data_IF_306216852041
#
_entry.id   IF_306216852041
#
_cell.length_a   1.000
_cell.length_b   1.000
_cell.length_c   1.000
_cell.angle_alpha   90.00
_cell.angle_beta   90.00
_cell.angle_gamma   90.00
#
_symmetry.space_group_name_H-M   'P 1'
#
loop_
_entity.id
_entity.type
_entity.pdbx_description
1 polymer ?
#
# COMPACT_ATOMS: atom_id res chain seq x y z
N UNK A 1 21.29 0.06 -6.16
CA UNK A 1 21.64 0.80 -4.93
C UNK A 1 22.69 -0.09 -4.38
N UNK A 2 24.10 0.75 -3.85
CA UNK A 2 24.73 -0.32 -3.17
C UNK A 2 24.80 -1.11 -2.29
N UNK A 3 25.04 -2.11 -2.02
CA UNK A 3 25.16 -2.85 -1.06
C UNK A 3 25.92 -2.31 0.50
N UNK A 4 24.73 -1.56 0.97
CA UNK A 4 25.24 -1.05 2.48
C UNK A 4 25.29 -1.49 3.62
N UNK A 5 26.69 -2.33 4.54
CA UNK A 5 26.01 -2.46 5.66
C UNK A 5 25.74 -4.12 5.92
N UNK A 6 27.10 -5.11 5.35
CA UNK A 6 27.09 -6.17 4.84
C UNK A 6 27.38 -6.97 6.15
N UNK A 7 26.39 -7.52 6.59
CA UNK A 7 26.92 -8.25 7.99
C UNK A 7 28.58 -9.03 7.87
N UNK A 8 29.35 -8.59 8.68
CA UNK A 8 30.15 -9.75 8.65
C UNK A 8 30.27 -10.89 9.02
N UNK A 9 29.92 -11.07 9.45
CA UNK A 9 29.18 -13.06 9.82
C UNK A 9 28.72 -13.65 8.66
N UNK A 10 27.82 -13.05 7.81
CA UNK A 10 26.92 -13.19 7.05
C UNK A 10 25.61 -12.72 7.40
N UNK A 11 24.78 -13.22 6.57
CA UNK A 11 23.36 -12.95 6.64
C UNK A 11 22.81 -14.40 7.70
N UNK A 12 21.53 -13.95 8.08
CA UNK A 12 20.85 -14.91 9.03
C UNK A 12 20.18 -15.82 8.23
N UNK A 13 20.28 -17.48 8.10
CA UNK A 13 19.16 -17.87 7.36
C UNK A 13 18.05 -17.49 8.00
N UNK A 14 16.33 -17.32 7.28
CA UNK A 14 15.38 -16.78 7.49
C UNK A 14 14.58 -18.42 8.07
N UNK A 15 14.14 -18.70 8.83
CA UNK A 15 13.35 -19.89 9.43
C UNK A 15 12.08 -19.94 8.72
N UNK A 16 11.66 -21.14 8.52
CA UNK A 16 10.33 -21.76 7.74
C UNK A 16 9.23 -21.55 8.63
N UNK A 17 8.31 -21.01 8.05
CA UNK A 17 6.62 -20.49 8.39
C UNK A 17 7.24 -18.83 8.70
N UNK A 18 8.68 -18.21 8.36
CA UNK A 18 8.23 -16.73 9.04
C UNK A 18 7.51 -15.61 8.62
N UNK A 19 7.04 -14.83 9.48
CA UNK A 19 6.20 -13.64 8.98
C UNK A 19 6.50 -12.55 9.34
N UNK A 20 6.67 -11.65 8.69
CA UNK A 20 6.92 -9.90 9.08
C UNK A 20 5.99 -9.20 8.22
N UNK A 21 5.26 -7.80 8.44
CA UNK A 21 4.69 -6.90 8.36
C UNK A 21 5.59 -5.79 8.01
N UNK A 22 5.21 -4.89 6.50
CA UNK A 22 5.66 -3.26 6.35
C UNK A 22 4.65 -2.81 5.70
N UNK A 23 4.80 -1.00 6.66
CA UNK A 23 3.89 -0.66 6.56
C UNK A 23 2.39 -0.58 7.42
N UNK A 24 1.88 -0.15 7.66
CA UNK A 24 0.96 -0.05 8.38
C UNK A 24 -0.79 0.30 7.68
N UNK A 25 -1.52 -0.76 7.91
CA UNK A 25 -2.85 0.07 7.00
C UNK A 25 -3.56 0.57 7.85
N UNK A 26 -3.45 1.00 9.22
CA UNK A 26 -3.87 1.82 9.77
C UNK A 26 -3.95 3.35 10.34
N UNK A 27 -2.16 3.51 9.51
CA UNK A 27 -2.00 4.85 9.49
C UNK A 27 -2.67 5.64 8.53
N UNK A 28 -2.86 7.41 9.31
CA UNK A 28 -3.53 8.39 8.66
C UNK A 28 -2.35 9.50 9.18
N UNK A 29 -1.08 9.22 9.25
CA UNK A 29 -0.30 10.44 8.98
C UNK A 29 1.13 10.13 8.65
N UNK A 30 2.07 11.13 7.99
CA UNK A 30 3.40 10.91 7.60
C UNK A 30 4.40 11.37 9.06
N UNK A 31 5.45 10.55 9.40
CA UNK A 31 6.53 11.38 10.39
C UNK A 31 7.64 11.48 9.65
N UNK A 32 8.59 11.79 9.34
CA UNK A 32 9.78 12.28 8.10
C UNK A 32 10.73 11.38 9.63
N UNK A 33 10.52 11.69 10.69
CA UNK A 33 11.56 10.87 11.85
C UNK A 33 11.37 9.11 12.31
N UNK A 34 10.22 8.66 11.56
CA UNK A 34 9.75 7.00 12.22
C UNK A 34 10.31 6.43 11.14
N UNK A 35 11.05 5.47 11.00
CA UNK A 35 11.67 4.66 10.13
C UNK A 35 10.42 3.71 9.54
N UNK A 36 9.36 3.10 10.32
CA UNK A 36 8.58 2.70 9.65
C UNK A 36 7.53 3.51 8.64
N UNK A 37 7.70 4.74 8.66
CA UNK A 37 6.93 5.95 7.89
C UNK A 37 8.22 5.93 6.45
N UNK A 38 9.25 5.93 6.49
CA UNK A 38 9.97 5.94 5.70
C UNK A 38 10.32 5.02 4.66
N UNK A 39 9.75 3.90 5.44
CA UNK A 39 9.67 2.58 4.44
C UNK A 39 9.24 1.92 3.17
N UNK A 40 8.04 2.92 3.66
CA UNK A 40 6.63 2.87 2.54
C UNK A 40 6.64 4.14 1.68
N UNK A 41 6.95 4.03 0.11
CA UNK A 41 6.95 4.95 -0.85
C UNK A 41 6.21 5.21 -1.79
N UNK A 42 5.84 5.93 -2.75
CA UNK A 42 5.33 5.72 -4.00
C UNK A 42 6.28 6.48 -5.15
N UNK A 43 6.80 6.27 -6.32
CA UNK A 43 7.30 6.65 -7.04
C UNK A 43 6.40 6.86 -8.42
N UNK A 44 6.71 8.10 -8.91
CA UNK A 44 5.94 8.57 -10.40
C UNK A 44 7.03 8.64 -11.19
N UNK A 45 7.12 7.81 -12.50
CA UNK A 45 7.34 8.16 -13.91
C UNK A 45 6.85 9.27 -14.60
N UNK A 46 6.97 10.32 -15.08
CA UNK A 46 6.50 10.87 -15.97
C UNK A 46 6.51 11.01 -17.05
N UNK A 47 5.84 11.75 -18.47
CA UNK A 47 6.38 11.31 -19.71
C UNK A 47 7.95 12.09 -19.48
N UNK A 48 8.35 13.28 -18.65
CA UNK A 48 9.94 13.66 -19.11
C UNK A 48 10.78 12.79 -18.41
N UNK A 49 10.58 11.88 -17.81
CA UNK A 49 11.22 10.91 -17.24
C UNK A 49 11.86 11.16 -15.80
N UNK A 50 10.98 11.96 -15.01
CA UNK A 50 11.30 12.06 -13.50
C UNK A 50 10.93 11.01 -12.54
N UNK A 51 11.80 11.00 -11.89
CA UNK A 51 11.60 9.39 -10.97
C UNK A 51 11.34 10.13 -9.70
N UNK A 52 10.98 10.74 -8.79
CA UNK A 52 10.46 11.40 -7.56
C UNK A 52 9.72 10.28 -6.95
N UNK A 53 10.38 10.08 -5.58
CA UNK A 53 10.08 9.22 -4.63
C UNK A 53 9.42 10.47 -3.32
N UNK A 54 8.08 9.79 -3.38
CA UNK A 54 6.97 10.69 -2.24
C UNK A 54 6.52 9.93 -1.34
N UNK A 55 5.91 10.37 0.05
CA UNK A 55 5.44 9.25 1.14
C UNK A 55 4.13 8.98 0.87
N UNK A 56 3.38 9.60 -0.37
CA UNK A 56 1.84 9.75 -0.50
C UNK A 56 2.04 9.43 -1.99
N UNK A 57 0.86 8.83 -2.51
CA UNK A 57 0.20 8.30 -4.05
C UNK A 57 -0.01 10.03 -4.66
N UNK A 58 1.35 10.25 -5.47
CA UNK A 58 1.28 11.16 -6.21
C UNK A 58 0.13 11.65 -6.92
N UNK A 59 -0.35 12.79 -6.79
CA UNK A 59 -1.91 13.54 -7.22
C UNK A 59 -1.64 14.78 -7.55
N UNK A 60 -0.45 14.89 -7.98
CA UNK A 60 0.26 17.20 -8.61
C UNK A 60 0.20 16.87 -10.10
N UNK A 61 0.90 15.40 -10.83
CA UNK A 61 0.77 15.56 -11.99
C UNK A 61 0.75 13.85 -12.39
N UNK A 62 0.66 13.67 -14.19
CA UNK A 62 0.39 12.54 -14.74
C UNK A 62 1.70 11.88 -14.47
N UNK A 63 1.25 10.65 -13.79
CA UNK A 63 2.01 9.37 -13.73
C UNK A 63 2.19 8.46 -14.98
N UNK A 64 2.96 8.38 -15.99
CA UNK A 64 2.62 6.70 -16.96
C UNK A 64 3.15 5.95 -15.92
N UNK A 65 3.85 5.86 -15.14
CA UNK A 65 4.05 4.41 -14.23
C UNK A 65 4.10 5.39 -12.91
N UNK A 66 2.88 4.33 -11.56
CA UNK A 66 3.25 4.55 -10.43
C UNK A 66 3.69 3.31 -9.61
N UNK A 67 3.85 3.54 -9.14
CA UNK A 67 5.25 2.40 -8.28
C UNK A 67 5.17 2.69 -6.65
N UNK A 68 3.81 1.81 -6.07
CA UNK A 68 4.12 1.89 -4.14
C UNK A 68 5.15 1.01 -4.19
N UNK A 69 6.04 1.03 -3.23
CA UNK A 69 7.51 0.17 -3.02
C UNK A 69 7.34 0.24 -1.05
N UNK A 70 7.36 -0.98 -0.66
CA UNK A 70 7.73 -0.85 0.74
C UNK A 70 9.43 -2.12 1.16
N UNK A 71 9.76 -1.42 2.11
CA UNK A 71 10.96 -1.87 2.49
C UNK A 71 10.76 -2.97 3.84
N UNK A 72 11.12 -4.10 3.73
CA UNK A 72 10.76 -4.67 4.72
C UNK A 72 11.45 -4.89 6.12
N UNK A 73 11.32 -4.59 7.51
CA UNK A 73 12.66 -4.87 8.35
C UNK A 73 13.90 -5.85 8.02
N UNK A 74 14.87 -5.51 8.31
CA UNK A 74 16.38 -6.32 7.97
C UNK A 74 16.54 -7.20 9.25
N UNK A 75 16.23 -6.62 10.47
CA UNK A 75 16.74 -7.08 11.64
C UNK A 75 16.24 -7.81 12.74
N UNK A 76 16.22 -9.26 12.71
CA UNK A 76 15.46 -9.99 13.15
C UNK A 76 15.75 -10.11 14.53
N UNK A 77 15.49 -10.72 16.01
CA UNK A 77 15.43 -11.29 16.83
C UNK A 77 16.18 -12.48 17.12
N UNK A 78 16.39 -13.47 16.01
CA UNK A 78 17.23 -14.57 16.09
C UNK A 78 16.68 -15.64 16.54
N UNK A 79 15.26 -15.31 17.02
CA UNK A 79 14.65 -16.89 17.72
C UNK A 79 13.15 -17.27 16.98
N UNK A 80 12.15 -15.78 16.97
CA UNK A 80 10.77 -16.02 16.82
C UNK A 80 10.63 -16.20 15.31
N UNK A 81 9.79 -16.91 15.00
CA UNK A 81 9.60 -16.82 12.94
C UNK A 81 8.34 -15.92 12.90
N UNK A 82 7.56 -15.49 13.79
CA UNK A 82 6.45 -14.71 13.99
C UNK A 82 5.68 -14.33 14.99
N UNK A 83 5.80 -12.95 15.64
CA UNK A 83 5.07 -12.24 16.62
C UNK A 83 4.03 -11.49 16.05
N UNK A 84 3.14 -11.24 16.45
CA UNK A 84 1.79 -10.68 15.83
C UNK A 84 1.85 -9.23 15.87
N UNK A 85 2.62 -8.81 16.90
CA UNK A 85 2.53 -7.01 16.95
C UNK A 85 4.23 -6.67 16.25
N UNK A 86 4.29 -7.62 15.22
CA UNK A 86 5.63 -7.69 14.46
C UNK A 86 6.96 -7.60 15.28
N UNK A 87 6.82 -7.16 16.50
CA UNK A 87 8.42 -7.25 17.74
C UNK A 87 9.18 -7.88 17.77
N UNK A 88 8.87 -9.14 16.85
CA UNK A 88 10.34 -9.99 16.43
C UNK A 88 11.72 -9.67 15.41
N UNK A 89 10.92 -8.46 14.83
CA UNK A 89 11.59 -7.99 13.54
C UNK A 89 12.07 -6.27 13.73
N UNK A 90 13.10 -6.13 13.03
CA UNK A 90 13.02 -4.32 13.75
C UNK A 90 13.77 -3.90 12.16
N UNK A 91 13.57 -2.34 12.05
CA UNK A 91 14.39 -1.40 11.09
C UNK A 91 15.49 -1.21 11.82
N UNK A 92 16.35 -0.77 11.02
CA UNK A 92 18.04 -0.70 11.12
C UNK A 92 18.15 0.91 12.36
N UNK A 93 18.88 1.02 12.90
CA UNK A 93 18.70 1.98 13.77
C UNK A 93 19.83 2.96 13.29
N UNK A 94 19.97 3.45 12.17
CA UNK A 94 20.63 4.30 11.77
C UNK A 94 19.47 5.43 10.97
N UNK A 95 18.16 4.75 11.21
CA UNK A 95 16.87 5.25 10.45
C UNK A 95 16.68 5.08 9.01
N UNK A 96 17.74 4.78 8.37
CA UNK A 96 17.28 4.33 6.80
C UNK A 96 16.03 3.14 6.77
N UNK A 97 15.50 2.76 6.52
CA UNK A 97 14.58 1.97 5.96
C UNK A 97 15.35 0.75 4.82
N UNK A 98 16.25 1.64 4.34
CA UNK A 98 16.79 0.68 2.98
C UNK A 98 17.92 -0.47 3.22
N UNK A 99 18.83 -0.09 4.42
CA UNK A 99 19.46 -0.95 4.68
C UNK A 99 20.30 -0.30 5.95
N UNK A 100 20.63 -0.93 6.88
CA UNK A 100 21.99 -0.29 8.35
C UNK A 100 21.74 -1.08 9.22
N UNK A 101 22.83 -0.73 10.04
CA UNK A 101 23.23 -1.33 10.95
C UNK A 101 21.64 -1.95 11.89
N UNK A 102 21.67 -3.17 12.71
CA UNK A 102 20.61 -3.44 13.86
C UNK A 102 21.24 -3.50 15.33
N UNK A 103 19.70 -3.50 15.67
CA UNK A 103 19.98 -3.07 17.06
C UNK A 103 20.26 -4.54 17.77
N UNK A 104 20.81 -4.21 18.98
CA UNK A 104 21.47 -4.76 19.88
C UNK A 104 20.09 -5.98 20.32
N UNK A 105 19.09 -5.65 20.27
CA UNK A 105 17.67 -6.64 20.47
C UNK A 105 17.26 -7.27 19.29
N UNK A 106 17.63 -6.68 18.01
CA UNK A 106 17.50 -7.72 16.67
C UNK A 106 18.60 -8.07 16.09
N UNK A 107 19.56 -8.54 16.98
CA UNK A 107 21.40 -8.64 16.37
C UNK A 107 21.32 -9.96 15.28
N UNK A 108 20.05 -10.49 14.66
CA UNK A 108 20.13 -11.32 13.37
C UNK A 108 19.59 -10.65 12.06
N UNK A 109 20.92 -9.77 11.50
CA UNK A 109 20.66 -9.13 9.98
C UNK A 109 20.07 -10.57 8.80
N UNK A 110 19.11 -10.27 8.20
CA UNK A 110 18.14 -11.29 6.97
C UNK A 110 18.80 -10.03 5.64
N UNK A 111 18.58 -11.27 4.81
CA UNK A 111 18.84 -10.24 3.41
C UNK A 111 17.25 -9.38 3.35
N UNK A 112 17.88 -7.77 2.89
CA UNK A 112 16.90 -6.91 2.63
C UNK A 112 16.08 -7.38 1.85
N UNK A 113 14.84 -6.86 2.22
CA UNK A 113 13.39 -7.36 1.20
C UNK A 113 13.07 -6.29 0.65
N UNK A 114 13.05 -5.99 -0.50
CA UNK A 114 12.14 -4.91 -0.74
C UNK A 114 11.23 -5.11 -2.22
N UNK A 115 9.78 -4.76 -1.74
CA UNK A 115 8.77 -5.18 -2.57
C UNK A 115 8.20 -3.77 -3.54
N UNK A 116 7.96 -3.95 -4.89
CA UNK A 116 7.53 -2.96 -5.43
C UNK A 116 6.51 -3.27 -6.61
N UNK A 117 5.42 -3.00 -6.57
CA UNK A 117 4.09 -2.74 -7.25
C UNK A 117 4.31 -2.15 -8.40
N UNK A 118 4.34 -2.43 -9.71
CA UNK A 118 4.47 -1.61 -10.63
C UNK A 118 3.25 -0.90 -11.76
N UNK A 119 2.78 -0.01 -11.52
CA UNK A 119 1.32 -0.21 -12.04
C UNK A 119 1.66 1.01 -13.96
N UNK A 120 1.21 0.16 -14.49
CA UNK A 120 1.52 1.45 -15.96
C UNK A 120 -0.17 2.07 -16.45
N UNK A 121 -0.65 3.07 -15.55
CA UNK A 121 -2.36 3.38 -16.08
C UNK A 121 -2.18 3.98 -17.65
N UNK A 122 -2.57 3.52 -18.11
CA UNK A 122 -3.60 3.56 -19.84
C UNK A 122 -4.65 3.15 -20.21
N UNK A 123 -4.95 3.85 -21.55
CA UNK A 123 -6.53 3.35 -21.67
C UNK A 123 -6.28 2.31 -22.23
N UNK A 124 -5.19 1.50 -22.62
CA UNK A 124 -5.35 0.24 -22.92
C UNK A 124 -5.05 -0.86 -21.35
N UNK A 125 -4.56 -0.12 -20.33
CA UNK A 125 -4.67 -1.12 -18.83
C UNK A 125 -5.90 -0.94 -18.20
N UNK A 126 -6.34 -0.13 -17.84
CA UNK A 126 -7.30 0.81 -16.84
C UNK A 126 -8.78 -0.01 -17.20
N UNK A 127 -8.91 -1.07 -18.36
CA UNK A 127 -10.35 -0.89 -18.87
C UNK A 127 -10.98 -0.25 -19.63
N UNK A 128 -12.10 -0.95 -20.93
CA UNK A 128 -12.54 -0.25 -21.10
C UNK A 128 -13.79 0.82 -20.22
N UNK A 129 -14.08 1.96 -20.56
CA UNK A 129 -14.98 3.02 -20.27
C UNK A 129 -14.22 3.73 -19.16
N UNK A 130 -13.15 3.06 -18.80
CA UNK A 130 -12.16 4.13 -17.23
C UNK A 130 -11.44 5.10 -18.43
N UNK A 131 -10.92 6.14 -17.38
CA UNK A 131 -10.35 6.89 -18.11
C UNK A 131 -9.03 7.28 -16.79
N UNK A 132 -7.75 7.10 -16.94
CA UNK A 132 -7.01 7.65 -16.36
C UNK A 132 -6.82 9.09 -16.00
N UNK A 133 -6.51 9.88 -14.78
CA UNK A 133 -6.10 11.08 -14.22
C UNK A 133 -5.24 11.34 -13.59
N UNK A 134 -4.54 12.16 -13.54
CA UNK A 134 -3.77 11.97 -11.73
C UNK A 134 -4.32 12.55 -10.34
N UNK A 135 -4.19 11.46 -9.62
CA UNK A 135 -5.18 11.78 -8.71
C UNK A 135 -6.23 10.69 -8.04
N UNK A 136 -6.15 9.90 -9.25
CA UNK A 136 -7.53 8.72 -9.22
C UNK A 136 -6.92 7.49 -8.84
N UNK A 137 -5.52 7.29 -8.47
CA UNK A 137 -5.07 5.99 -8.30
C UNK A 137 -5.36 6.00 -6.87
N UNK A 138 -6.19 5.00 -6.43
CA UNK A 138 -6.72 4.53 -5.16
C UNK A 138 -6.51 3.22 -4.63
N UNK A 139 -6.02 3.00 -3.31
CA UNK A 139 -5.89 1.82 -2.82
C UNK A 139 -6.77 0.54 -2.79
N UNK A 140 -6.74 -0.36 -2.68
CA UNK A 140 -7.73 -1.29 -2.28
C UNK A 140 -8.85 -1.29 -1.60
N UNK A 141 -8.35 -0.90 -0.19
CA UNK A 141 -9.24 -0.51 1.29
C UNK A 141 -9.35 1.08 1.23
N UNK A 142 -9.54 1.74 0.48
CA UNK A 142 -10.13 2.81 -0.11
C UNK A 142 -9.15 4.12 0.10
N UNK A 143 -7.98 3.93 0.73
CA UNK A 143 -7.33 5.02 0.30
C UNK A 143 -6.44 5.74 -0.60
N UNK A 144 -6.83 6.88 -0.79
CA UNK A 144 -6.80 7.91 -2.29
C UNK A 144 -5.33 8.53 -1.66
N UNK A 145 -4.93 8.31 -0.26
CA UNK A 145 -3.66 9.42 0.17
C UNK A 145 -2.44 8.37 -0.02
N UNK A 146 -2.63 7.32 0.72
CA UNK A 146 -1.21 5.90 0.49
C UNK A 146 -1.00 5.29 1.47
N UNK A 147 -1.38 6.35 2.95
CA UNK A 147 -0.58 5.64 4.23
C UNK A 147 -1.17 4.64 4.71
N UNK A 148 -2.07 4.25 4.65
CA UNK A 148 -2.63 2.54 4.56
C UNK A 148 -1.60 1.19 3.86
N UNK A 149 -0.70 2.34 2.89
CA UNK A 149 -0.28 0.80 2.10
C UNK A 149 0.83 0.09 3.11
N UNK A 150 0.51 -0.86 3.07
CA UNK A 150 1.31 -1.85 3.70
C UNK A 150 1.27 -3.60 2.68
N UNK A 151 2.73 -4.31 3.03
CA UNK A 151 2.82 -5.51 2.99
C UNK A 151 3.13 -6.47 3.80
N UNK A 152 2.49 -7.79 3.27
CA UNK A 152 2.83 -9.08 4.11
C UNK A 152 4.17 -9.93 3.44
N UNK A 153 4.97 -10.34 4.44
CA UNK A 153 5.97 -11.49 3.54
C UNK A 153 5.97 -12.84 4.50
N UNK A 154 5.64 -13.89 3.71
CA UNK A 154 5.67 -15.26 4.49
C UNK A 154 7.15 -15.99 3.57
N UNK A 155 7.60 -16.37 4.45
CA UNK A 155 9.01 -17.15 3.59
C UNK A 155 8.06 -18.40 3.06
N UNK A 156 8.22 -18.58 1.67
CA UNK A 156 7.79 -19.56 1.24
C UNK A 156 9.40 -20.65 0.51
N UNK A 157 10.63 -19.93 0.63
CA UNK A 157 11.39 -20.44 -0.09
C UNK A 157 12.22 -21.41 0.41
N UNK A 158 12.79 -22.88 0.03
CA UNK A 158 12.89 -23.49 1.15
C UNK A 158 14.47 -22.76 1.78
N UNK A 159 14.71 -23.52 2.89
CA UNK A 159 15.59 -23.33 4.34
C UNK A 159 17.32 -23.02 3.06
N UNK A 160 17.90 -21.40 3.72
CA UNK A 160 19.29 -21.40 2.97
C UNK A 160 19.24 -20.57 1.95
N UNK A 161 18.21 -20.88 0.98
CA UNK A 161 17.91 -20.73 -0.62
C UNK A 161 18.02 -18.95 -0.79
N UNK A 162 18.12 -18.36 -0.04
CA UNK A 162 18.54 -17.02 -0.01
C UNK A 162 19.43 -16.12 0.66
N UNK A 163 19.98 -17.21 1.31
CA UNK A 163 21.62 -17.04 2.20
C UNK A 163 22.26 -17.41 0.97
N UNK A 164 22.08 -18.57 0.31
CA UNK A 164 22.88 -19.05 -0.51
C UNK A 164 22.93 -18.56 -2.06
N UNK A 165 21.67 -17.93 -2.89
CA UNK A 165 21.38 -17.04 -3.09
C UNK A 165 22.54 -15.95 -3.54
N UNK A 166 21.84 -14.97 -2.17
CA UNK A 166 23.03 -13.59 -2.00
C UNK A 166 24.62 -14.24 -2.13
N UNK A 167 25.10 -15.40 -1.27
CA UNK A 167 26.33 -15.45 -1.61
C UNK A 167 27.08 -15.85 -2.64
N UNK A 168 26.28 -16.77 -3.72
CA UNK A 168 26.55 -17.07 -4.97
C UNK A 168 26.11 -16.45 -5.92
N UNK A 169 25.06 -15.09 -6.15
CA UNK A 169 24.89 -14.73 -7.26
C UNK A 169 25.36 -13.25 -6.99
N UNK A 170 25.93 -12.86 -5.25
CA UNK A 170 26.60 -11.62 -5.64
C UNK A 170 27.72 -11.47 -5.64
N UNK A 171 28.23 -10.29 -6.67
CA UNK A 171 29.32 -10.27 -7.08
C UNK A 171 30.14 -8.63 -6.45
N UNK A 172 30.69 -8.84 -5.39
CA UNK A 172 31.68 -7.81 -4.32
C UNK A 172 32.24 -7.23 -5.10
N UNK A 173 32.86 -7.14 -6.24
CA UNK A 173 33.61 -6.41 -7.33
C UNK A 173 33.12 -5.69 -8.13
N UNK A 174 31.52 -6.09 -8.67
CA UNK A 174 30.88 -5.32 -9.26
C UNK A 174 29.92 -4.61 -8.31
N UNK A 175 29.32 -5.05 -6.75
CA UNK A 175 28.15 -4.57 -6.39
C UNK A 175 26.68 -4.94 -7.23
N UNK A 176 26.48 -5.99 -7.82
CA UNK A 176 25.73 -6.76 -7.90
C UNK A 176 24.93 -7.98 -7.82
N UNK A 177 24.03 -8.09 -8.03
CA UNK A 177 23.61 -9.83 -8.22
C UNK A 177 22.95 -10.20 -9.39
N UNK A 178 23.65 -10.99 -9.76
CA UNK A 178 23.69 -12.08 -10.99
C UNK A 178 22.21 -12.44 -11.18
N UNK A 179 21.86 -12.62 -12.46
CA UNK A 179 20.80 -13.06 -12.80
C UNK A 179 20.59 -14.71 -12.59
N UNK A 180 21.89 -15.00 -12.72
CA UNK A 180 22.29 -16.62 -13.06
C UNK A 180 23.34 -16.80 -11.88
N UNK A 181 22.71 -18.15 -11.37
CA UNK A 181 23.85 -18.71 -10.36
C UNK A 181 23.28 -19.94 -10.06
N UNK A 182 23.95 -20.84 -9.55
CA UNK A 182 23.76 -22.35 -9.07
C UNK A 182 21.84 -22.55 -8.44
N UNK A 183 21.99 -21.71 -7.27
CA UNK A 183 20.54 -21.76 -6.59
C UNK A 183 19.27 -21.16 -7.53
N UNK A 184 19.65 -20.45 -8.06
CA UNK A 184 18.41 -19.79 -9.20
C UNK A 184 18.66 -19.94 -10.35
N UNK A 185 19.03 -21.00 -10.98
CA UNK A 185 18.95 -21.78 -12.07
C UNK A 185 18.40 -23.57 -11.57
N UNK A 186 18.65 -23.86 -10.41
CA UNK A 186 17.55 -24.99 -9.83
C UNK A 186 16.75 -24.68 -9.68
N UNK A 187 16.31 -23.62 -8.99
CA UNK A 187 15.09 -23.20 -8.69
C UNK A 187 14.33 -23.37 -10.44
N UNK A 188 14.78 -22.26 -11.05
CA UNK A 188 14.10 -22.68 -12.36
C UNK A 188 13.94 -23.43 -13.43
N UNK A 189 15.17 -24.64 -13.08
CA UNK A 189 15.02 -25.71 -13.78
C UNK A 189 13.79 -26.71 -13.22
N UNK A 190 13.63 -26.36 -11.71
CA UNK A 190 12.63 -27.20 -11.25
C UNK A 190 10.86 -26.92 -11.39
N UNK A 191 10.99 -25.13 -11.72
CA UNK A 191 10.23 -24.73 -12.25
C UNK A 191 9.92 -24.87 -14.06
N UNK A 192 9.33 -25.40 -14.48
CA UNK A 192 9.14 -25.93 -15.56
C UNK A 192 8.02 -24.54 -15.90
N UNK A 193 8.27 -23.74 -17.70
CA UNK A 193 7.48 -22.81 -17.34
C UNK A 193 6.20 -23.04 -17.80
N UNK A 194 5.17 -22.23 -17.23
CA UNK A 194 3.56 -23.26 -16.85
C UNK A 194 3.59 -24.43 -16.23
N UNK A 195 4.01 -24.78 -15.23
CA UNK A 195 3.63 -26.21 -14.49
C UNK A 195 3.15 -25.31 -13.02
N UNK A 196 3.32 -24.21 -12.55
CA UNK A 196 3.41 -23.22 -11.34
C UNK A 196 2.14 -23.38 -11.51
N UNK A 197 1.00 -24.50 -10.68
CA UNK A 197 -0.53 -23.81 -10.56
C UNK A 197 -0.11 -23.43 -9.13
N UNK A 198 -1.43 -22.33 -8.90
CA UNK A 198 -1.93 -21.34 -7.78
C UNK A 198 -2.27 -22.50 -6.89
N UNK A 199 -1.79 -22.63 -5.53
CA UNK A 199 -2.01 -23.73 -4.74
C UNK A 199 -2.59 -22.90 -3.37
N UNK A 200 -3.48 -23.43 -2.12
CA UNK A 200 -3.88 -22.73 -1.55
C UNK A 200 -5.55 -21.71 -1.39
N UNK A 201 -5.37 -20.90 -0.86
CA UNK A 201 -6.73 -20.29 -0.69
C UNK A 201 -6.96 -19.45 -1.61
N UNK A 202 -8.02 -18.66 -1.93
CA UNK A 202 -8.31 -17.69 -2.78
C UNK A 202 -9.58 -17.05 -1.90
N UNK A 203 -9.75 -15.46 -1.62
CA UNK A 203 -10.94 -15.14 -1.72
C UNK A 203 -11.82 -14.76 -2.75
N UNK A 204 -13.11 -15.70 -1.79
CA UNK A 204 -14.14 -16.00 -2.86
C UNK A 204 -14.89 -13.78 -2.62
N UNK A 205 -14.51 -13.31 -3.53
CA UNK A 205 -14.89 -11.71 -4.15
C UNK A 205 -14.29 -11.65 -5.45
N UNK A 206 -14.84 -10.82 -6.40
CA UNK A 206 -14.46 -10.26 -7.23
C UNK A 206 -13.13 -8.87 -6.98
N UNK A 207 -11.86 -9.48 -7.21
CA UNK A 207 -11.10 -8.67 -6.87
C UNK A 207 -10.05 -8.19 -7.97
N UNK A 208 -10.98 -8.05 -9.31
CA UNK A 208 -10.00 -7.16 -10.38
C UNK A 208 -9.18 -8.16 -11.15
N UNK A 209 -8.89 -9.12 -11.00
CA UNK A 209 -7.26 -9.67 -11.40
C UNK A 209 -6.94 -9.86 -12.96
N UNK A 210 -8.61 -9.62 -13.94
CA UNK A 210 -8.40 -9.80 -15.48
C UNK A 210 -9.37 -9.24 -15.83
N UNK A 211 -10.07 -8.07 -15.06
CA UNK A 211 -11.58 -7.32 -15.24
C UNK A 211 -11.30 -6.38 -14.45
N UNK A 212 -12.42 -5.40 -15.22
CA UNK A 212 -12.74 -4.17 -14.19
C UNK A 212 -13.97 -4.54 -13.08
N UNK A 213 -13.70 -4.13 -12.18
CA UNK A 213 -15.18 -4.13 -11.43
C UNK A 213 -15.45 -2.81 -10.53
N UNK A 214 -16.95 -2.83 -10.53
CA UNK A 214 -17.87 -1.80 -10.23
C UNK A 214 -17.65 -0.97 -9.08
N UNK A 215 -17.05 -1.79 -7.86
CA UNK A 215 -16.90 -0.74 -6.61
C UNK A 215 -15.28 -1.87 -6.22
N UNK A 216 -14.89 -1.10 -4.87
CA UNK A 216 -13.61 -1.72 -4.44
C UNK A 216 -13.66 -3.02 -3.78
N UNK A 217 -12.91 -3.96 -3.58
CA UNK A 217 -13.03 -5.38 -2.99
C UNK A 217 -13.32 -4.58 -1.22
N UNK A 218 -14.30 -5.72 -1.07
CA UNK A 218 -14.90 -5.60 0.55
C UNK A 218 -15.55 -4.29 0.61
N UNK A 219 -15.98 -3.82 -0.58
CA UNK A 219 -17.33 -2.67 -0.24
C UNK A 219 -16.31 -1.93 -0.05
N UNK A 220 -14.80 -1.70 0.12
CA UNK A 220 -14.81 -0.44 0.55
C UNK A 220 -15.07 1.23 -0.01
N UNK A 221 -15.35 2.19 0.98
CA UNK A 221 -15.33 3.52 0.57
C UNK A 221 -14.24 3.85 0.62
N UNK A 222 -13.69 5.10 -0.86
CA UNK A 222 -12.44 5.83 -0.94
C UNK A 222 -12.62 6.85 0.11
N UNK A 223 -11.31 6.97 0.96
CA UNK A 223 -11.69 7.88 1.56
C UNK A 223 -10.04 8.68 1.72
N UNK A 224 -9.66 9.85 2.69
CA UNK A 224 -8.35 10.15 2.46
C UNK A 224 -7.85 10.09 3.18
N UNK A 225 -6.70 9.32 3.81
CA UNK A 225 -5.93 8.93 4.49
C UNK A 225 -5.05 10.17 5.56
N UNK A 226 -4.95 11.15 4.82
CA UNK A 226 -4.33 12.28 5.46
C UNK A 226 -5.09 13.33 6.00
N UNK A 227 -6.59 13.32 5.93
CA UNK A 227 -7.49 13.81 6.75
C UNK A 227 -7.94 12.82 7.92
N UNK A 228 -8.46 11.77 7.77
CA UNK A 228 -9.34 10.50 7.68
C UNK A 228 -9.37 9.44 8.24
N UNK A 229 -9.64 8.60 9.22
CA UNK A 229 -9.13 6.91 8.83
C UNK A 229 -10.40 6.29 8.45
N UNK A 230 -10.10 4.83 7.88
CA UNK A 230 -10.52 4.40 7.33
C UNK A 230 -12.26 4.45 7.94
N UNK A 231 -13.51 4.73 6.71
CA UNK A 231 -14.52 4.54 7.33
C UNK A 231 -14.96 2.77 7.66
N UNK A 232 -15.57 3.00 8.79
CA UNK A 232 -16.18 0.88 8.94
C UNK A 232 -17.87 1.78 8.48
N UNK A 233 -18.10 0.53 8.04
CA UNK A 233 -19.89 0.65 8.19
C UNK A 233 -20.72 -0.76 8.63
N UNK A 234 -21.28 -0.32 10.16
CA UNK A 234 -21.57 -1.05 10.88
C UNK A 234 -22.81 -2.22 9.91
N UNK A 235 -23.34 -1.61 8.85
CA UNK A 235 -24.60 -2.23 8.18
C UNK A 235 -23.61 -3.18 6.66
N UNK A 236 -22.32 -3.53 6.75
CA UNK A 236 -21.64 -3.94 5.85
C UNK A 236 -21.38 -5.52 6.83
N UNK A 237 -21.94 -6.90 6.28
CA UNK A 237 -21.10 -7.74 7.08
C UNK A 237 -20.64 -8.60 5.59
N UNK A 238 -19.03 -8.59 6.06
CA UNK A 238 -18.03 -9.18 5.17
C UNK A 238 -18.81 -10.63 5.10
N UNK A 239 -18.80 -10.98 3.35
CA UNK A 239 -19.77 -12.02 2.51
C UNK A 239 -18.08 -12.90 1.86
N UNK A 240 -17.50 -12.27 1.78
CA UNK A 240 -16.11 -13.08 1.12
C UNK A 240 -15.77 -13.93 1.98
N UNK A 241 -15.57 -15.53 1.73
CA UNK A 241 -14.81 -16.54 2.19
C UNK A 241 -13.45 -16.88 1.68
N UNK A 242 -12.67 -17.75 2.29
CA UNK A 242 -11.52 -18.41 1.57
C UNK A 242 -11.73 -19.67 1.14
N UNK A 243 -11.66 -20.00 -0.50
CA UNK A 243 -12.16 -20.74 -1.17
C UNK A 243 -10.98 -21.48 -1.78
N UNK A 244 -10.81 -22.86 -1.66
CA UNK A 244 -9.72 -23.66 -2.20
C UNK A 244 -9.52 -23.82 -3.43
N UNK A 245 -8.17 -23.02 -4.21
CA UNK A 245 -8.10 -23.18 -5.49
C UNK A 245 -8.27 -24.56 -5.89
N UNK A 246 -9.19 -24.81 -6.99
CA UNK A 246 -8.96 -25.95 -7.65
C UNK A 246 -8.13 -26.11 -9.13
N UNK A 247 -7.65 -27.92 -8.65
CA UNK A 247 -6.80 -27.88 -9.60
C UNK A 247 -6.82 -27.81 -11.06
N UNK A 248 -8.36 -27.78 -11.66
CA UNK A 248 -8.74 -27.82 -12.67
C UNK A 248 -8.47 -26.04 -13.05
N UNK A 249 -9.11 -24.97 -12.48
CA UNK A 249 -9.15 -23.54 -12.71
C UNK A 249 -8.23 -23.09 -12.01
N UNK A 250 -6.62 -23.67 -11.44
CA UNK A 250 -5.98 -22.38 -10.74
C UNK A 250 -5.81 -21.17 -10.18
N UNK A 251 -7.43 -20.55 -9.79
CA UNK A 251 -7.70 -19.72 -9.45
C UNK A 251 -7.45 -18.46 -10.57
N UNK A 252 -7.72 -18.49 -11.82
CA UNK A 252 -8.27 -17.79 -12.83
C UNK A 252 -9.23 -17.09 -13.14
N UNK A 253 -9.57 -15.80 -13.98
CA UNK A 253 -10.25 -15.47 -14.21
C UNK A 253 -10.53 -15.16 -15.67
N UNK A 254 -10.96 -15.94 -16.75
CA UNK A 254 -10.83 -16.37 -18.37
C UNK A 254 -12.06 -15.44 -18.82
N UNK A 255 -11.74 -14.46 -19.41
CA UNK A 255 -13.11 -13.64 -20.23
C UNK A 255 -14.14 -13.32 -19.51
N UNK A 256 -14.11 -13.02 -18.41
CA UNK A 256 -15.17 -12.26 -17.29
C UNK A 256 -15.74 -13.55 -16.47
N UNK A 257 -15.47 -14.95 -16.41
CA UNK A 257 -15.77 -15.58 -15.55
C UNK A 257 -14.71 -16.05 -14.86
N UNK A 258 -14.68 -16.37 -13.35
CA UNK A 258 -13.62 -16.90 -12.50
C UNK A 258 -14.11 -17.71 -12.38
N UNK A 259 -13.33 -18.68 -12.52
CA UNK A 259 -13.65 -20.32 -12.00
C UNK A 259 -13.90 -21.05 -10.49
N UNK A 260 -13.06 -20.51 -10.17
CA UNK A 260 -12.78 -20.75 -8.48
C UNK A 260 -13.30 -19.50 -7.73
N UNK A 261 -14.26 -18.54 -8.30
CA UNK A 261 -15.59 -17.43 -7.41
C UNK A 261 -16.61 -17.89 -7.87
N UNK A 262 -17.78 -17.72 -6.95
CA UNK A 262 -18.98 -18.30 -6.91
C UNK A 262 -19.68 -17.27 -6.75
N UNK A 263 -19.29 -16.25 -6.43
CA UNK A 263 -20.44 -14.48 -6.57
C UNK A 263 -20.56 -14.26 -8.09
N UNK A 264 -21.91 -13.12 -7.74
CA UNK A 264 -22.76 -12.63 -8.54
C UNK A 264 -21.88 -11.02 -8.99
N UNK A 265 -21.44 -10.40 -8.64
CA UNK A 265 -20.66 -8.97 -8.60
C UNK A 265 -19.61 -9.12 -9.87
N UNK A 266 -19.18 -10.25 -10.31
CA UNK A 266 -18.44 -9.96 -12.26
C UNK A 266 -19.05 -8.94 -12.50
N UNK A 267 -18.62 -8.11 -13.45
CA UNK A 267 -19.14 -7.45 -14.46
C UNK A 267 -19.04 -7.77 -15.85
N UNK A 268 -19.75 -8.58 -16.46
CA UNK A 268 -19.93 -9.55 -17.53
C UNK A 268 -19.46 -8.13 -18.93
N UNK A 269 -18.60 -8.10 -19.36
CA UNK A 269 -17.90 -7.26 -20.03
C UNK A 269 -18.68 -7.35 -21.61
N UNK A 270 -19.55 -8.44 -22.00
CA UNK A 270 -20.67 -8.57 -22.97
C UNK A 270 -22.21 -7.87 -22.75
N UNK A 271 -21.88 -7.80 -21.70
CA UNK A 271 -23.32 -6.68 -21.46
C UNK A 271 -23.38 -5.17 -21.38
N UNK A 272 -22.87 -4.68 -22.65
CA UNK A 272 -23.03 -3.68 -23.42
C UNK A 272 -24.62 -3.24 -23.17
N UNK A 273 -24.78 -1.77 -21.92
CA UNK A 273 -25.99 -1.36 -22.14
C UNK A 273 -27.05 -1.59 -21.61
N UNK A 274 -27.10 -1.80 -20.20
CA UNK A 274 -28.28 -1.70 -19.46
C UNK A 274 -28.04 -1.75 -17.67
N UNK A 275 -27.26 -1.16 -17.29
CA UNK A 275 -26.94 -1.62 -15.66
C UNK A 275 -28.15 -0.13 -15.33
N UNK A 276 -29.02 -0.57 -14.97
CA UNK A 276 -30.11 0.68 -14.16
C UNK A 276 -29.76 0.88 -13.01
N UNK A 277 -28.80 1.80 -12.60
CA UNK A 277 -28.55 1.73 -11.24
C UNK A 277 -30.30 2.48 -10.48
N UNK A 278 -30.82 1.50 -9.76
CA UNK A 278 -31.74 2.21 -8.95
C UNK A 278 -30.67 2.77 -7.73
N UNK A 279 -31.00 3.87 -7.40
CA UNK A 279 -30.39 4.93 -6.49
C UNK A 279 -31.95 5.18 -5.98
N UNK A 280 -32.13 4.30 -4.69
CA UNK A 280 -33.19 4.73 -4.00
C UNK A 280 -32.67 5.98 -3.20
N UNK A 281 -33.33 6.67 -3.94
CA UNK A 281 -33.58 8.10 -3.27
C UNK A 281 -34.97 8.29 -2.18
N UNK A 282 -34.38 8.43 -1.27
CA UNK A 282 -35.21 8.29 0.40
C UNK A 282 -35.94 9.92 -0.13
N UNK A 283 -37.12 10.01 -0.54
CA UNK A 283 -37.41 11.20 -0.45
C UNK A 283 -37.72 11.54 1.19
N UNK A 284 -37.23 12.96 1.13
CA UNK A 284 -37.50 13.44 2.34
C UNK A 284 -38.79 14.67 2.27
N UNK A 285 -40.18 13.81 2.81
CA UNK A 285 -41.06 14.73 2.99
C UNK A 285 -41.02 15.66 3.96
N UNK A 286 -41.33 16.93 3.80
CA UNK A 286 -41.48 18.08 4.75
C UNK A 286 -42.87 17.62 5.54
N UNK A 287 -42.66 18.40 6.70
CA UNK A 287 -43.83 18.69 7.33
C UNK A 287 -43.77 19.13 8.62
N UNK A 288 -43.71 20.56 8.70
CA UNK A 288 -43.69 21.86 9.16
C UNK A 288 -44.58 21.41 10.79
N UNK A 289 -43.56 21.72 11.47
CA UNK A 289 -44.40 22.84 12.53
C UNK A 289 -43.95 22.79 14.42
N UNK A 290 -43.27 24.30 14.88
CA UNK A 290 -43.33 24.59 16.10
C UNK A 290 -42.71 24.11 17.52
N UNK A 291 -41.47 24.85 18.10
CA UNK A 291 -41.55 25.47 19.06
C UNK A 291 -41.35 25.17 20.37
N UNK A 292 -40.17 25.50 21.35
CA UNK A 292 -40.12 26.04 22.58
C UNK A 292 -38.76 25.42 23.24
N UNK A 293 -38.02 26.74 22.73
CA UNK A 293 -37.27 27.75 24.80
C UNK A 293 -37.23 26.40 25.31
N UNK A 294 -35.91 26.33 25.92
CA UNK A 294 -35.51 26.40 27.23
C UNK A 294 -33.84 26.39 27.36
N UNK A 295 -33.18 27.36 27.29
CA UNK A 295 -31.80 27.33 28.25
C UNK A 295 -31.81 26.79 29.93
N UNK A 296 -30.81 26.17 30.49
CA UNK A 296 -29.80 27.08 31.22
C UNK A 296 -28.37 26.47 30.73
N UNK A 297 -27.57 27.72 31.59
CA UNK A 297 -26.50 28.36 31.28
C UNK A 297 -25.61 27.14 32.90
N UNK A 298 -24.18 26.54 33.00
CA UNK A 298 -23.44 26.95 33.80
C UNK A 298 -21.75 26.42 33.37
N UNK A 299 -21.02 27.59 32.85
CA UNK A 299 -20.01 28.07 33.96
C UNK A 299 -19.23 27.07 34.85
N UNK A 300 -18.21 26.80 34.85
CA UNK A 300 -16.97 27.36 35.32
C UNK A 300 -15.39 26.70 34.89
N UNK A 301 -14.23 27.82 34.67
CA UNK A 301 -12.86 27.96 35.52
C UNK A 301 -11.97 26.80 35.09
N UNK A 302 -10.92 26.74 34.11
CA UNK A 302 -10.05 27.42 34.38
C UNK A 302 -8.38 26.91 35.22
N UNK A 303 -7.54 26.64 34.45
CA UNK A 303 -6.27 26.42 35.79
C UNK A 303 -5.24 25.93 34.22
N UNK A 304 -4.21 27.39 34.22
CA UNK A 304 -2.72 27.11 33.40
C UNK A 304 -1.78 26.80 34.45
N UNK A 305 -0.64 26.13 33.61
CA UNK A 305 0.40 25.70 34.32
C UNK A 305 1.67 26.46 33.24
N UNK A 306 2.33 27.13 33.65
CA UNK A 306 3.68 27.22 32.83
C UNK A 306 4.72 26.59 33.74
N UNK A 307 5.83 26.20 32.64
CA UNK A 307 7.15 25.64 33.42
C UNK A 307 8.52 26.98 31.99
N UNK A 308 9.48 26.82 32.91
CA UNK A 308 9.93 27.79 31.69
C UNK A 308 11.52 27.02 31.65
N UNK A 309 11.86 27.06 30.53
CA UNK A 309 13.50 27.57 30.30
C UNK A 309 14.70 26.13 30.74
N UNK A 310 15.40 25.25 30.18
CA UNK A 310 16.90 25.87 29.99
C UNK A 310 17.65 25.13 28.61
N UNK A 311 18.34 26.32 28.27
CA UNK A 311 19.39 26.02 26.90
C UNK A 311 20.40 25.30 27.42
N UNK A 312 21.31 24.40 26.19
CA UNK A 312 22.08 24.27 26.00
C UNK A 312 22.53 24.66 23.80
N UNK A 313 23.39 25.19 23.91
CA UNK A 313 23.56 25.33 22.48
C UNK A 313 24.30 24.51 21.72
N UNK A 314 23.50 23.90 19.70
CA UNK A 314 24.41 23.18 19.02
C UNK A 314 24.25 24.30 17.73
N UNK A 315 25.41 23.88 17.24
CA UNK A 315 26.15 24.55 15.99
C UNK A 315 24.99 24.31 14.61
N UNK A 316 25.01 25.76 13.65
CA UNK A 316 23.81 25.88 12.72
C UNK A 316 23.92 24.78 11.49
N UNK A 317 22.91 24.65 11.54
CA UNK A 317 22.55 23.54 9.66
C UNK A 317 21.58 24.39 8.86
N UNK A 318 21.87 24.56 7.46
CA UNK A 318 20.95 25.78 7.03
C UNK A 318 19.65 25.37 6.95
N UNK A 319 18.42 26.21 7.07
CA UNK A 319 17.28 26.09 7.08
C UNK A 319 17.02 25.25 5.70
N UNK A 320 15.59 24.42 6.11
CA UNK A 320 14.99 23.79 4.46
C UNK A 320 13.91 25.00 4.02
N UNK A 321 13.96 25.31 2.94
CA UNK A 321 13.09 25.99 2.27
C UNK A 321 11.31 25.84 2.62
N UNK A 322 10.77 26.66 2.95
CA UNK A 322 9.73 26.36 3.18
C UNK A 322 9.06 26.56 1.79
N UNK A 323 8.33 25.11 1.21
CA UNK A 323 7.57 25.40 0.29
C UNK A 323 6.31 25.58 0.43
N UNK A 324 5.97 27.03 0.57
CA UNK A 324 4.47 27.38 0.75
C UNK A 324 3.27 26.40 0.00
N UNK A 325 2.39 25.56 0.63
CA UNK A 325 0.90 25.25 0.03
C UNK A 325 0.50 26.32 -0.59
N UNK A 326 -0.44 26.55 -1.33
CA UNK A 326 -1.52 27.64 -1.19
C UNK A 326 -2.75 26.40 -0.96
N UNK A 327 -2.93 28.00 0.14
CA UNK A 327 -3.99 27.79 1.07
C UNK A 327 -5.67 28.11 0.22
N UNK A 328 -5.81 26.91 -0.34
CA UNK A 328 -7.28 27.10 -1.46
C UNK A 328 -8.57 26.10 0.34
N UNK A 329 -8.75 27.80 0.44
CA UNK A 329 -10.30 26.67 1.52
C UNK A 329 -11.65 27.06 0.70
N UNK A 330 -11.63 25.81 -0.02
CA UNK A 330 -13.32 25.39 -0.54
C UNK A 330 -13.60 24.77 0.13
N UNK A 331 -14.83 24.30 0.66
CA UNK A 331 -15.94 23.60 1.49
C UNK A 331 -16.43 22.44 0.11
N UNK A 332 -15.31 22.35 -0.63
CA UNK A 332 -16.53 20.91 -1.25
C UNK A 332 -15.64 19.35 -0.97
N UNK A 333 -16.37 18.91 -0.15
CA UNK A 333 -16.00 17.69 -0.20
C UNK A 333 -15.54 16.42 -1.53
N UNK A 334 -15.80 17.27 -2.15
CA UNK A 334 -15.72 16.58 -3.87
C UNK A 334 -13.96 15.99 -4.06
N UNK A 335 -13.98 14.34 -4.18
CA UNK A 335 -12.74 14.17 -4.35
C UNK A 335 -11.84 14.92 -5.79
N UNK A 336 -10.15 14.65 -5.59
CA UNK A 336 -9.76 15.32 -6.30
C UNK A 336 -9.60 14.57 -7.57
N UNK A 337 -9.92 13.34 -7.34
CA UNK A 337 -10.28 12.62 -9.14
C UNK A 337 -11.22 13.30 -9.96
N UNK A 338 -12.75 13.14 -9.18
CA UNK A 338 -13.99 14.01 -9.37
C UNK A 338 -13.93 15.30 -10.00
N UNK A 339 -13.36 16.29 -9.31
CA UNK A 339 -12.78 17.70 -9.66
C UNK A 339 -11.88 17.90 -10.83
N UNK A 340 -11.40 16.79 -10.82
CA UNK A 340 -10.13 17.06 -12.58
C UNK A 340 -10.84 16.23 -13.79
N UNK A 341 -11.58 15.47 -13.39
CA UNK A 341 -12.36 14.48 -14.36
C UNK A 341 -13.39 15.83 -15.04
N UNK A 342 -14.54 16.42 -14.24
CA UNK A 342 -15.00 17.50 -14.79
C UNK A 342 -14.40 18.78 -15.25
N UNK A 343 -12.84 19.26 -14.62
CA UNK A 343 -12.14 20.16 -15.84
C UNK A 343 -11.49 19.68 -17.17
N UNK A 344 -11.14 18.60 -17.07
CA UNK A 344 -11.07 18.05 -18.38
C UNK A 344 -12.35 17.83 -19.36
N UNK A 345 -13.42 17.65 -18.95
CA UNK A 345 -14.14 17.65 -19.89
C UNK A 345 -15.02 19.02 -20.43
N UNK A 346 -14.60 19.66 -19.87
CA UNK A 346 -15.11 21.46 -19.76
C UNK A 346 -13.98 21.60 -20.61
N UNK A 347 -12.99 21.34 -21.04
CA UNK A 347 -11.72 22.06 -21.95
C UNK A 347 -11.88 20.77 -23.61
N UNK A 348 -12.63 19.69 -23.16
CA UNK A 348 -12.85 19.29 -25.02
C UNK A 348 -13.88 19.28 -25.19
N UNK A 349 -14.75 20.49 -25.38
CA UNK A 349 -15.71 21.42 -25.30
C UNK A 349 -16.30 22.34 -26.23
#
# INVERSE_FOLDING_TARGET
MPMTNLPTEGFSVVPDDFRMLAGDITRTTYNASNTLDLAVSFQCIDAGGSYDKTPFIPSDRECLTIRPQVNFPECWNGKDAYIDDNSHVSYPVDGNPEGGKCPDSHPSKIPHLFLEATYHPSEDTIGEGYEWYPGCFVLADGDNYGYSFHADWLNGFPSGFIVDTFNECYDAASDTISKTCAPIDEGRAKAAPRDCVSQGQVVNESVGQMMAIPALPGNNPEYNSSETSKPSSDSYTESASLVTVSDDTQGVCIQGTCYDYAGSDIVDPSAGTGATFTVSSSAVSATSSSSSTGSPTETLLSSSVSASSSSSTASSIPDPVLVTVPDESDDDEELVCEKRKKKRRVADW
#
